data_IF_595041691704
#
_entry.id   IF_595041691704
#
_cell.length_a   1.000
_cell.length_b   1.000
_cell.length_c   1.000
_cell.angle_alpha   90.00
_cell.angle_beta   90.00
_cell.angle_gamma   90.00
#
_symmetry.space_group_name_H-M   'P 1'
#
loop_
_entity.id
_entity.type
_entity.pdbx_description
1 polymer ?
#
# COMPACT_ATOMS: atom_id res chain seq x y z
N UNK A 1 -7.52 -16.33 -0.23
CA UNK A 1 -7.40 -15.23 -0.27
C UNK A 1 -6.23 -14.55 -0.84
N UNK A 2 -5.95 -13.63 -1.61
CA UNK A 2 -5.00 -12.91 -2.34
C UNK A 2 -4.03 -12.11 -1.39
N UNK A 3 -2.85 -13.08 -0.60
CA UNK A 3 -2.02 -11.91 0.28
C UNK A 3 -1.35 -11.40 -0.83
N UNK A 4 -0.81 -11.38 -1.69
CA UNK A 4 -0.36 -10.49 -2.39
C UNK A 4 -1.08 -9.53 -3.06
N UNK A 5 -2.37 -9.67 -3.15
CA UNK A 5 -3.58 -8.19 -3.21
C UNK A 5 -3.44 -7.31 -2.04
N UNK A 6 -3.55 -8.23 -1.06
CA UNK A 6 -3.77 -7.49 0.22
C UNK A 6 -2.27 -6.29 0.37
N UNK A 7 -1.11 -6.72 0.08
CA UNK A 7 0.07 -6.35 0.45
C UNK A 7 0.18 -5.19 -0.66
N UNK A 8 -0.52 -5.68 -1.96
CA UNK A 8 0.13 -4.59 -2.80
C UNK A 8 -0.97 -3.62 -2.55
N UNK A 9 -2.41 -3.31 -1.74
CA UNK A 9 -3.24 -2.51 -1.83
C UNK A 9 -2.82 -1.64 -0.78
N UNK A 10 -2.52 -2.24 0.59
CA UNK A 10 -1.74 -1.49 1.55
C UNK A 10 -0.68 -1.04 1.52
N UNK A 11 -0.06 -1.11 0.59
CA UNK A 11 1.77 -0.58 0.18
C UNK A 11 1.06 0.50 -0.59
N UNK A 12 0.11 0.53 -1.61
CA UNK A 12 -0.59 1.67 -2.50
C UNK A 12 -1.12 2.66 -1.57
N UNK A 13 -1.85 2.35 -0.50
CA UNK A 13 -2.27 3.18 0.30
C UNK A 13 -1.51 4.17 1.04
N UNK A 14 -0.30 3.51 1.83
CA UNK A 14 0.54 4.22 2.29
C UNK A 14 1.15 5.23 1.63
N UNK A 15 1.36 5.12 0.10
CA UNK A 15 2.45 5.47 -1.01
C UNK A 15 1.15 6.69 -1.19
N UNK A 16 0.11 6.45 -1.23
CA UNK A 16 -0.93 7.27 -1.19
C UNK A 16 -1.47 8.46 -0.13
N UNK A 17 -0.85 7.99 0.74
CA UNK A 17 -1.60 8.71 1.92
C UNK A 17 -0.39 10.01 2.38
N UNK A 18 0.73 9.80 1.34
CA UNK A 18 2.05 11.03 2.04
C UNK A 18 2.58 11.28 2.88
N UNK A 19 2.92 9.90 3.95
CA UNK A 19 3.18 9.40 5.35
C UNK A 19 5.12 9.98 4.75
N UNK A 20 5.59 9.84 3.97
CA UNK A 20 6.41 10.38 3.44
C UNK A 20 6.27 10.96 2.36
N UNK A 21 6.79 12.33 2.09
CA UNK A 21 6.37 13.26 1.12
C UNK A 21 7.21 12.54 -0.06
N UNK A 22 6.36 13.34 -1.67
CA UNK A 22 7.13 13.05 -2.68
C UNK A 22 8.54 12.74 -2.97
N UNK A 23 8.88 13.64 -2.10
CA UNK A 23 10.76 13.72 -2.36
C UNK A 23 11.51 13.02 -1.21
N UNK A 24 10.70 12.87 0.18
CA UNK A 24 11.68 11.37 0.67
C UNK A 24 11.13 10.63 0.41
N UNK A 25 9.91 10.17 -0.72
CA UNK A 25 10.46 9.00 -1.32
C UNK A 25 11.30 8.66 -2.62
N UNK A 26 11.64 9.57 -2.71
CA UNK A 26 12.38 10.09 -4.40
C UNK A 26 11.47 9.42 -5.95
N UNK A 27 10.16 9.40 -5.22
CA UNK A 27 9.71 9.48 -6.70
C UNK A 27 9.47 11.08 -7.59
N UNK A 28 8.83 10.68 -8.58
CA UNK A 28 8.48 12.09 -9.57
C UNK A 28 6.38 11.83 -9.67
N UNK A 29 5.61 12.87 -9.53
CA UNK A 29 4.46 12.72 -9.69
C UNK A 29 4.17 12.89 -11.42
N UNK A 30 3.33 11.99 -12.44
CA UNK A 30 2.92 12.00 -13.26
C UNK A 30 1.39 12.31 -13.63
N UNK A 31 1.01 12.78 -14.58
CA UNK A 31 -0.22 12.62 -15.11
C UNK A 31 -0.62 12.36 -16.77
N UNK A 32 -1.13 11.06 -17.17
CA UNK A 32 -1.86 11.08 -18.21
C UNK A 32 -3.33 11.51 -18.41
N UNK A 33 -3.12 11.84 -19.37
CA UNK A 33 -4.85 12.61 -20.08
C UNK A 33 -4.53 12.60 -21.53
N UNK A 34 -6.06 12.29 -21.76
CA UNK A 34 -6.56 11.56 -23.44
C UNK A 34 -8.17 11.41 -22.87
N UNK A 35 -8.39 10.84 -24.03
CA UNK A 35 -9.58 9.66 -24.07
C UNK A 35 -9.87 8.10 -24.48
N UNK A 36 -10.63 7.72 -23.35
CA UNK A 36 -10.91 6.73 -23.96
C UNK A 36 -12.09 6.33 -24.89
N UNK A 37 -11.22 5.06 -25.97
CA UNK A 37 -12.69 4.60 -26.73
C UNK A 37 -12.94 3.10 -26.27
N UNK A 38 -13.55 3.33 -25.51
CA UNK A 38 -14.25 1.70 -24.90
C UNK A 38 -12.70 1.15 -24.92
N UNK A 39 -12.12 1.63 -24.17
CA UNK A 39 -10.78 0.62 -23.37
C UNK A 39 -11.34 -0.09 -22.46
N UNK A 40 -11.04 -1.44 -22.35
CA UNK A 40 -10.72 -2.41 -21.09
C UNK A 40 -9.26 -2.51 -20.47
N UNK A 41 -8.60 -1.61 -20.81
CA UNK A 41 -7.02 -1.56 -20.97
C UNK A 41 -6.37 0.15 -20.67
N UNK A 42 -5.22 0.06 -19.66
CA UNK A 42 -4.33 1.31 -19.84
C UNK A 42 -3.07 1.08 -19.57
N UNK A 43 -2.28 1.19 -20.46
CA UNK A 43 -0.69 1.32 -20.20
C UNK A 43 0.21 2.84 -19.62
N UNK A 44 0.20 2.80 -18.23
CA UNK A 44 0.42 4.12 -17.95
C UNK A 44 1.85 4.27 -18.87
N UNK A 45 2.15 5.40 -19.51
CA UNK A 45 3.08 6.57 -20.22
C UNK A 45 4.42 6.33 -19.64
N UNK A 46 4.79 5.72 -18.77
CA UNK A 46 6.03 5.09 -18.21
C UNK A 46 6.09 3.48 -17.74
N UNK A 47 4.79 3.31 -18.62
CA UNK A 47 5.19 1.76 -18.45
C UNK A 47 6.38 1.04 -18.65
N UNK A 48 7.23 -0.34 -18.23
CA UNK A 48 6.47 -0.83 -16.69
C UNK A 48 7.86 -0.87 -15.70
N UNK A 49 8.76 -0.47 -15.72
CA UNK A 49 9.69 -0.92 -14.02
C UNK A 49 9.54 0.10 -12.91
N UNK A 50 9.20 0.92 -13.65
CA UNK A 50 9.24 2.64 -12.84
C UNK A 50 7.79 2.43 -11.88
N UNK A 51 6.84 2.43 -12.01
CA UNK A 51 5.49 3.05 -11.31
C UNK A 51 5.47 2.26 -10.12
N UNK A 52 5.24 3.25 -8.99
CA UNK A 52 5.05 2.83 -7.68
C UNK A 52 3.76 2.94 -7.04
N UNK A 53 2.77 3.63 -7.67
CA UNK A 53 1.68 3.78 -7.20
C UNK A 53 0.94 4.51 -7.99
N UNK A 54 -0.53 4.38 -8.01
CA UNK A 54 -1.51 5.07 -8.81
C UNK A 54 -2.39 5.81 -7.89
N UNK A 55 -1.99 7.23 -7.95
CA UNK A 55 -2.81 8.30 -7.20
C UNK A 55 -4.37 8.08 -7.36
N UNK A 56 -5.02 8.22 -8.38
CA UNK A 56 -6.19 8.33 -8.89
C UNK A 56 -6.17 7.75 -10.46
N UNK A 57 -7.11 7.56 -11.04
CA UNK A 57 -7.73 7.17 -12.11
C UNK A 57 -8.92 7.64 -12.03
N UNK A 58 -9.34 9.15 -13.09
CA UNK A 58 -10.72 9.82 -13.17
C UNK A 58 -11.13 9.84 -14.67
N UNK A 59 -12.51 9.20 -15.04
CA UNK A 59 -13.35 9.52 -16.29
C UNK A 59 -14.52 9.75 -15.79
N UNK A 60 -14.68 11.25 -15.95
CA UNK A 60 -16.20 12.33 -15.46
C UNK A 60 -16.57 12.09 -13.69
N UNK A 61 -15.64 10.67 -13.41
CA UNK A 61 -16.15 10.83 -11.82
C UNK A 61 -14.91 9.91 -11.41
N UNK A 62 -14.39 10.33 -10.19
CA UNK A 62 -12.97 9.57 -9.69
C UNK A 62 -13.70 7.94 -9.68
N UNK A 63 -12.46 6.55 -9.83
CA UNK A 63 -12.68 5.58 -10.07
C UNK A 63 -12.40 4.94 -8.96
N UNK A 64 -12.93 3.81 -8.01
CA UNK A 64 -12.46 3.39 -7.42
C UNK A 64 -11.46 2.02 -7.52
N UNK A 65 -10.53 2.39 -6.84
CA UNK A 65 -9.58 1.00 -6.88
C UNK A 65 -10.24 -0.25 -6.64
N UNK A 66 -10.02 -1.57 -6.80
CA UNK A 66 -10.27 -2.40 -6.61
C UNK A 66 -12.02 -3.20 -7.10
N UNK A 67 -12.48 -2.11 -7.31
CA UNK A 67 -14.10 -2.02 -7.71
C UNK A 67 -13.60 -1.60 -9.55
N UNK A 68 -13.46 -0.53 -9.96
CA UNK A 68 -13.71 -0.16 -11.33
C UNK A 68 -12.40 -0.47 -12.15
N UNK A 69 -11.21 -0.88 -11.13
CA UNK A 69 -9.80 -0.84 -11.76
C UNK A 69 -8.82 -1.63 -10.97
N UNK A 70 -7.95 -2.50 -11.19
CA UNK A 70 -7.37 -2.91 -10.62
C UNK A 70 -5.33 -2.72 -11.08
N UNK A 71 -4.59 -2.81 -11.10
CA UNK A 71 -3.38 -2.40 -11.17
C UNK A 71 -2.14 -3.58 -11.56
N UNK A 72 -1.19 -3.32 -12.43
CA UNK A 72 -0.28 -4.58 -12.08
C UNK A 72 0.85 -3.26 -12.01
N UNK A 73 1.65 -3.25 -11.40
CA UNK A 73 2.77 -2.55 -10.72
C UNK A 73 3.38 -2.78 -11.90
N UNK A 74 4.15 -3.98 -11.55
CA UNK A 74 5.18 -4.54 -12.73
C UNK A 74 5.02 -4.06 -13.94
N UNK A 75 3.37 -4.20 -14.65
CA UNK A 75 3.60 -3.41 -15.97
C UNK A 75 3.21 -2.20 -16.07
N UNK A 76 2.73 -1.87 -14.88
CA UNK A 76 2.34 0.06 -15.45
C UNK A 76 0.78 -0.27 -16.09
N UNK A 77 0.39 -1.57 -15.96
CA UNK A 77 -0.94 -1.63 -16.73
C UNK A 77 -2.38 -1.30 -15.70
N UNK A 78 -3.44 -0.60 -16.06
CA UNK A 78 -4.72 -0.58 -15.61
C UNK A 78 -5.40 -1.57 -16.40
N UNK A 79 -6.27 -2.52 -15.73
CA UNK A 79 -7.37 -3.17 -16.33
C UNK A 79 -8.34 -2.61 -15.39
N UNK A 80 -9.54 -2.49 -16.04
CA UNK A 80 -11.17 -1.75 -15.83
C UNK A 80 -11.82 -3.03 -16.09
N UNK A 81 -12.80 -3.00 -15.05
CA UNK A 81 -13.66 -3.91 -14.44
C UNK A 81 -14.87 -3.38 -15.34
N UNK A 82 -15.07 -2.62 -16.04
CA UNK A 82 -16.34 -2.55 -17.21
C UNK A 82 -14.92 -1.22 -18.12
N UNK A 83 -15.56 -1.65 -19.69
CA UNK A 83 -14.68 -0.60 -20.39
C UNK A 83 -15.12 0.98 -20.27
N UNK A 84 -14.51 1.85 -20.46
CA UNK A 84 -14.47 3.05 -20.08
C UNK A 84 -14.15 3.32 -21.24
N UNK A 85 -15.18 4.56 -21.81
CA UNK A 85 -15.05 5.89 -22.58
C UNK A 85 -15.11 7.19 -21.90
N UNK A 86 -14.61 8.14 -22.95
CA UNK A 86 -14.57 9.45 -22.22
C UNK A 86 -13.02 9.95 -22.17
N UNK A 87 -13.07 11.18 -21.67
CA UNK A 87 -12.17 12.10 -21.03
C UNK A 87 -11.41 11.53 -20.23
N UNK A 88 -10.33 11.15 -19.61
CA UNK A 88 -9.57 10.45 -18.50
C UNK A 88 -8.62 11.75 -18.10
N UNK A 89 -8.19 11.66 -16.76
CA UNK A 89 -7.04 12.07 -16.05
C UNK A 89 -6.55 11.28 -15.40
N UNK A 90 -5.10 10.42 -15.37
CA UNK A 90 -4.48 9.17 -14.56
C UNK A 90 -3.43 10.12 -13.93
N UNK A 91 -3.45 9.77 -12.68
CA UNK A 91 -2.16 10.82 -11.44
C UNK A 91 -1.83 9.06 -10.88
N UNK A 92 0.05 9.21 -11.33
CA UNK A 92 1.17 7.92 -10.69
C UNK A 92 2.12 8.54 -9.82
N UNK A 93 3.06 8.01 -9.55
CA UNK A 93 4.09 8.20 -9.17
C UNK A 93 4.87 7.01 -9.81
N UNK A 94 5.89 7.57 -10.07
CA UNK A 94 7.40 6.60 -10.76
C UNK A 94 8.50 7.13 -10.27
N UNK A 95 9.83 6.07 -10.33
CA UNK A 95 10.94 6.71 -9.54
C UNK A 95 11.48 5.30 -8.91
N UNK A 96 12.60 6.13 -8.30
CA UNK A 96 12.82 5.25 -6.66
C UNK A 96 11.57 5.58 -5.58
N UNK A 97 11.87 4.41 -4.94
CA UNK A 97 10.70 4.24 -3.80
C UNK A 97 11.42 4.32 -1.99
N UNK A 98 10.90 4.51 -0.77
CA UNK A 98 11.16 4.26 0.24
C UNK A 98 9.91 3.70 1.45
N UNK A 99 8.97 3.62 0.45
CA UNK A 99 7.71 2.38 0.93
C UNK A 99 7.81 0.88 0.27
N UNK A 100 7.86 -0.36 1.52
CA UNK A 100 7.88 -1.19 0.36
C UNK A 100 7.08 -2.50 0.90
N UNK A 101 6.46 -3.56 -0.09
CA UNK A 101 6.50 -4.31 0.44
C UNK A 101 6.99 -5.75 0.96
N UNK A 102 8.05 -5.92 1.85
CA UNK A 102 9.46 -6.54 2.45
C UNK A 102 9.63 -5.30 3.72
N UNK A 103 10.68 -6.35 4.57
CA UNK A 103 11.43 -6.43 5.61
C UNK A 103 12.98 -5.69 4.77
N UNK A 104 13.39 -4.85 5.64
CA UNK A 104 14.78 -4.46 5.17
C UNK A 104 15.29 -5.86 4.94
N UNK A 105 16.53 -5.12 3.77
CA UNK A 105 17.36 -6.52 2.97
C UNK A 105 18.86 -5.71 3.86
N UNK A 106 20.05 -6.73 3.92
CA UNK A 106 21.20 -6.88 4.25
C UNK A 106 21.87 -5.73 3.12
N UNK A 107 21.41 -5.58 1.75
CA UNK A 107 22.13 -4.50 1.21
C UNK A 107 21.75 -3.28 1.35
N UNK A 108 21.11 -2.81 2.19
CA UNK A 108 20.72 -1.39 2.12
C UNK A 108 22.06 -0.87 3.06
N UNK A 109 21.81 0.77 2.92
CA UNK A 109 23.02 1.48 3.32
C UNK A 109 22.09 2.72 4.16
N UNK A 110 22.52 3.84 4.89
CA UNK A 110 21.82 4.81 5.87
C UNK A 110 21.53 5.43 4.66
N UNK A 111 21.66 5.78 3.43
CA UNK A 111 20.76 6.99 2.39
C UNK A 111 19.76 5.94 1.93
N UNK A 112 18.85 4.71 2.48
CA UNK A 112 18.02 3.78 2.38
C UNK A 112 16.91 4.47 3.36
N UNK A 113 17.49 5.17 4.29
CA UNK A 113 16.44 5.85 5.29
C UNK A 113 16.19 7.34 5.17
N UNK A 114 14.96 7.74 5.45
CA UNK A 114 13.98 6.84 6.33
C UNK A 114 13.14 5.60 5.39
N UNK A 115 12.82 4.65 5.89
CA UNK A 115 12.26 3.21 5.58
C UNK A 115 10.59 2.99 5.97
N UNK A 116 9.76 2.76 4.83
CA UNK A 116 8.39 1.89 5.58
C UNK A 116 9.05 0.73 5.08
N UNK A 117 8.70 -0.79 5.62
CA UNK A 117 8.46 -1.90 5.26
C UNK A 117 6.61 -2.41 5.78
N UNK A 118 6.35 -3.07 5.14
CA UNK A 118 5.17 -3.61 5.48
C UNK A 118 5.04 -5.15 4.79
N UNK A 119 4.58 -5.81 5.61
CA UNK A 119 4.65 -7.48 5.40
C UNK A 119 3.15 -8.05 6.21
N UNK A 120 2.72 -8.98 6.13
CA UNK A 120 1.60 -10.19 6.52
C UNK A 120 2.53 -10.79 7.13
N UNK A 121 1.91 -10.81 8.55
CA UNK A 121 2.73 -12.02 9.95
C UNK A 121 1.86 -12.96 10.24
N UNK A 122 0.34 -12.93 10.15
CA UNK A 122 -0.21 -13.85 10.37
C UNK A 122 -1.82 -14.08 9.26
N UNK A 123 -1.96 -14.80 8.80
CA UNK A 123 -3.55 -15.21 8.50
C UNK A 123 -3.97 -16.61 9.35
N UNK A 124 -4.65 -15.88 10.09
CA UNK A 124 -5.65 -17.05 11.16
C UNK A 124 -6.34 -17.64 10.27
N UNK A 125 -6.22 -18.76 10.08
CA UNK A 125 -7.24 -19.75 9.53
C UNK A 125 -8.39 -20.48 10.21
N UNK A 126 -9.10 -19.79 10.75
CA UNK A 126 -10.48 -20.28 11.60
C UNK A 126 -11.69 -20.33 10.68
N UNK A 127 -12.05 -21.57 11.11
CA UNK A 127 -13.35 -22.02 10.52
C UNK A 127 -14.78 -21.03 11.57
N UNK A 128 -14.35 -19.87 10.94
CA UNK A 128 -15.86 -19.45 11.53
C UNK A 128 -17.19 -19.30 10.60
N UNK A 129 -18.08 -20.29 10.46
CA UNK A 129 -18.76 -20.82 9.66
C UNK A 129 -20.74 -20.46 11.20
N UNK A 130 -21.43 -19.85 10.34
CA UNK A 130 -22.04 -20.02 10.93
C UNK A 130 -22.97 -20.59 9.82
N UNK A 131 -22.94 -21.74 8.95
CA UNK A 131 -23.62 -22.53 8.05
C UNK A 131 -23.28 -21.92 6.67
N UNK A 132 -22.39 -21.43 6.69
CA UNK A 132 -21.47 -21.02 5.21
C UNK A 132 -20.34 -22.26 5.17
N UNK A 133 -19.66 -22.61 3.44
CA UNK A 133 -18.42 -23.06 3.34
C UNK A 133 -17.39 -22.37 3.17
N UNK A 134 -17.67 -20.92 3.40
CA UNK A 134 -15.83 -19.75 3.40
C UNK A 134 -15.59 -19.93 4.36
N UNK A 135 -14.31 -19.94 4.42
CA UNK A 135 -13.35 -19.81 5.72
C UNK A 135 -13.06 -17.98 6.02
N UNK A 136 -13.64 -17.50 6.61
CA UNK A 136 -13.17 -16.26 7.71
C UNK A 136 -11.99 -16.35 8.04
N UNK A 137 -11.02 -15.71 7.02
CA UNK A 137 -9.74 -15.11 7.85
C UNK A 137 -9.24 -13.72 8.40
N UNK A 138 -8.96 -14.20 9.49
CA UNK A 138 -8.18 -12.21 10.15
C UNK A 138 -6.50 -12.14 9.24
N UNK A 139 -5.91 -10.83 8.72
CA UNK A 139 -5.10 -11.17 8.28
C UNK A 139 -4.20 -9.84 9.05
N UNK A 140 -2.62 -10.19 10.00
CA UNK A 140 -2.33 -9.16 10.43
C UNK A 140 -1.17 -8.94 9.87
N UNK A 141 -1.26 -7.31 9.69
CA UNK A 141 0.20 -6.53 8.91
C UNK A 141 0.77 -5.86 9.73
N UNK A 142 2.33 -6.49 9.79
CA UNK A 142 2.75 -5.45 10.26
C UNK A 142 3.50 -4.33 9.77
N UNK A 143 3.70 -2.81 10.06
CA UNK A 143 3.98 -1.91 9.57
C UNK A 143 5.51 -1.37 10.32
N UNK A 144 6.28 -1.36 10.14
CA UNK A 144 8.03 -1.09 10.64
C UNK A 144 8.54 0.15 9.91
N UNK A 145 8.90 1.02 10.20
CA UNK A 145 9.00 2.37 10.02
C UNK A 145 10.55 2.53 10.50
N UNK A 146 11.53 3.08 9.75
CA UNK A 146 13.16 2.93 9.78
C UNK A 146 13.30 4.27 9.74
N UNK A 147 14.17 4.94 11.00
CA UNK A 147 15.01 6.51 10.85
C UNK A 147 15.77 6.28 11.49
N UNK A 148 17.00 7.41 11.31
CA UNK A 148 18.18 7.60 12.14
C UNK A 148 17.22 8.41 12.94
N UNK A 149 16.33 9.08 13.27
CA UNK A 149 15.90 10.29 14.01
C UNK A 149 14.26 9.41 14.69
N UNK A 150 14.64 9.62 16.09
CA UNK A 150 13.52 8.78 17.19
C UNK A 150 11.99 9.78 17.03
N UNK A 151 12.68 11.33 16.96
CA UNK A 151 10.75 12.42 16.81
C UNK A 151 10.16 11.97 15.79
N UNK A 152 11.03 12.01 14.81
CA UNK A 152 10.46 11.32 12.96
C UNK A 152 9.61 9.97 12.93
N UNK A 153 10.50 9.26 13.89
CA UNK A 153 9.70 7.40 13.62
C UNK A 153 8.24 7.89 14.26
N UNK A 154 8.30 8.47 15.54
CA UNK A 154 7.37 8.74 16.64
C UNK A 154 5.77 9.14 15.57
N UNK A 155 6.32 10.33 14.81
CA UNK A 155 5.42 10.92 14.22
C UNK A 155 4.77 10.36 12.72
N UNK A 156 6.11 9.33 12.33
CA UNK A 156 5.82 8.78 11.42
C UNK A 156 4.25 7.45 11.32
N UNK A 157 4.99 6.72 12.57
CA UNK A 157 4.28 5.78 13.44
C UNK A 157 2.38 6.23 14.09
N UNK A 158 2.24 7.73 14.35
CA UNK A 158 1.14 8.54 14.51
C UNK A 158 0.47 8.84 13.03
N UNK A 159 0.93 9.30 12.06
CA UNK A 159 0.10 9.58 10.83
C UNK A 159 -0.29 8.12 10.78
N UNK A 160 0.70 6.79 10.58
CA UNK A 160 0.38 5.43 10.29
C UNK A 160 -1.10 5.68 10.76
N UNK A 161 -1.00 5.45 12.58
CA UNK A 161 -1.64 4.98 12.97
C UNK A 161 -3.35 5.85 12.74
N UNK A 162 -3.34 7.31 12.47
CA UNK A 162 -4.47 7.93 11.87
C UNK A 162 -4.69 7.77 10.64
N UNK A 163 -4.05 7.63 9.47
CA UNK A 163 -4.36 7.22 8.77
C UNK A 163 -5.37 5.55 8.67
N UNK A 164 -4.54 4.96 9.22
CA UNK A 164 -5.96 3.54 9.23
C UNK A 164 -6.81 3.51 9.89
N UNK A 165 -7.09 4.67 11.06
CA UNK A 165 -8.30 4.55 11.95
C UNK A 165 -9.20 5.17 10.97
N UNK A 166 -8.91 6.36 10.40
CA UNK A 166 -9.60 7.14 9.47
C UNK A 166 -10.27 6.46 8.38
N UNK A 167 -9.42 5.13 7.35
CA UNK A 167 -9.77 4.58 6.71
C UNK A 167 -10.13 2.82 7.11
N UNK A 168 -10.34 2.93 8.34
CA UNK A 168 -10.61 1.30 8.81
C UNK A 168 -11.42 0.62 7.38
N UNK A 169 -12.65 0.91 7.16
CA UNK A 169 -13.41 0.58 6.06
C UNK A 169 -13.49 0.86 4.64
N UNK A 170 -12.46 1.48 4.44
CA UNK A 170 -12.29 1.61 2.99
C UNK A 170 -11.65 1.24 1.61
N UNK A 171 -10.86 -0.09 2.48
CA UNK A 171 -9.79 -0.84 1.77
C UNK A 171 -10.89 -2.22 0.96
N UNK A 172 -10.47 -2.33 -0.46
CA UNK A 172 -11.35 -3.29 -1.18
C UNK A 172 -10.83 -4.59 -0.32
N UNK A 173 -9.85 -5.00 0.01
CA UNK A 173 -9.52 -6.60 0.22
C UNK A 173 -9.86 -6.77 1.83
N UNK A 174 -9.63 -5.78 2.72
CA UNK A 174 -9.74 -5.72 4.28
C UNK A 174 -10.38 -4.89 4.33
N UNK A 175 -11.78 -5.48 4.52
CA UNK A 175 -13.23 -4.41 4.64
C UNK A 175 -13.44 -3.91 6.34
N UNK A 176 -12.92 -4.69 7.19
CA UNK A 176 -12.80 -3.62 8.57
C UNK A 176 -11.09 -4.28 8.86
N UNK A 177 -10.31 -3.15 9.33
CA UNK A 177 -9.29 -2.61 9.86
C UNK A 177 -8.64 -2.47 11.07
N UNK A 178 -7.82 -2.42 12.04
CA UNK A 178 -7.98 -1.94 13.32
C UNK A 178 -6.36 -1.57 13.39
N UNK A 179 -5.80 -0.80 14.16
CA UNK A 179 -4.20 -0.95 14.82
C UNK A 179 -4.84 -1.94 16.03
N UNK A 180 -3.58 -2.64 16.24
CA UNK A 180 -3.74 -3.63 17.44
C UNK A 180 -2.72 -3.35 18.36
N UNK A 181 -1.45 -2.63 17.95
CA UNK A 181 0.08 -2.81 18.36
C UNK A 181 0.91 -1.84 18.32
N UNK A 182 1.78 -0.95 18.79
CA UNK A 182 2.38 -0.06 18.74
C UNK A 182 3.53 -0.70 19.17
N UNK A 183 4.88 -1.20 18.84
CA UNK A 183 5.75 -1.90 19.34
C UNK A 183 6.80 -0.66 19.71
N UNK A 184 7.97 -0.94 20.97
CA UNK A 184 8.65 0.33 20.96
C UNK A 184 9.81 0.45 20.23
N UNK A 185 10.37 1.91 20.44
CA UNK A 185 11.66 2.08 19.49
C UNK A 185 13.20 1.00 19.70
N UNK A 186 12.90 0.25 18.95
CA UNK A 186 14.32 -0.68 18.76
C UNK A 186 15.35 0.07 17.99
N UNK A 187 16.68 0.06 18.49
CA UNK A 187 18.05 0.20 17.70
C UNK A 187 18.37 -1.04 16.65
N UNK A 188 18.22 -0.80 15.61
CA UNK A 188 18.72 -2.17 14.88
C UNK A 188 20.01 -3.04 15.39
N UNK A 189 20.19 -3.63 15.40
CA UNK A 189 21.38 -4.52 15.54
C UNK A 189 22.38 -4.49 14.71
N UNK A 190 22.31 -3.97 13.71
CA UNK A 190 23.44 -3.92 12.80
C UNK A 190 24.31 -2.26 13.21
N UNK A 191 24.97 -2.01 13.84
CA UNK A 191 25.10 -0.90 14.62
C UNK A 191 26.06 -0.19 13.81
N UNK A 192 25.86 -0.19 12.28
CA UNK A 192 26.93 1.03 11.89
C UNK A 192 26.41 2.24 11.59
N UNK A 193 25.00 2.76 11.70
CA UNK A 193 23.84 3.75 10.85
C UNK A 193 23.26 4.38 12.41
N UNK A 194 23.06 4.50 12.94
CA UNK A 194 21.85 4.71 14.51
C UNK A 194 20.69 4.66 13.90
N UNK A 195 20.56 4.04 13.01
CA UNK A 195 18.99 3.27 12.22
C UNK A 195 18.25 2.57 13.39
N UNK A 196 16.78 3.62 14.01
CA UNK A 196 15.77 3.13 14.97
C UNK A 196 14.97 2.43 14.22
N UNK A 197 14.11 1.83 14.62
CA UNK A 197 13.02 0.96 14.07
C UNK A 197 11.83 1.04 15.22
N UNK A 198 9.95 1.33 14.24
CA UNK A 198 9.03 1.43 15.42
C UNK A 198 8.20 0.16 14.28
N UNK A 199 7.12 -0.46 15.00
CA UNK A 199 6.11 -1.22 14.31
C UNK A 199 4.93 -0.75 14.88
N UNK A 200 4.20 -0.60 14.01
CA UNK A 200 2.50 -0.81 14.59
C UNK A 200 1.47 -2.27 13.55
N UNK A 201 1.22 -2.78 14.33
CA UNK A 201 0.50 -3.95 13.54
C UNK A 201 -1.10 -3.89 13.28
N UNK A 202 -1.80 -3.46 12.55
CA UNK A 202 -2.91 -4.14 11.81
C UNK A 202 -3.36 -5.10 11.84
N UNK A 203 -4.77 -5.41 12.47
CA UNK A 203 -5.37 -6.75 12.12
C UNK A 203 -6.19 -6.44 11.17
N UNK A 204 -6.90 -6.73 10.12
CA UNK A 204 -7.57 -7.15 9.44
C UNK A 204 -8.53 -8.05 9.47
N UNK A 205 -9.87 -7.96 9.81
CA UNK A 205 -10.82 -8.53 10.14
C UNK A 205 -11.46 -9.04 8.82
N UNK A 206 -12.20 -10.54 8.34
CA UNK A 206 -13.15 -11.27 7.79
C UNK A 206 -13.11 -10.64 6.31
N UNK A 207 -11.37 -11.13 5.94
CA UNK A 207 -10.99 -11.32 4.65
C UNK A 207 -11.73 -12.17 3.89
N UNK A 208 -12.48 -12.41 2.93
CA UNK A 208 -13.25 -12.79 2.16
C UNK A 208 -12.32 -13.25 0.87
N UNK A 209 -12.38 -14.84 0.51
CA UNK A 209 -12.23 -14.94 -0.90
C UNK A 209 -12.79 -14.25 -1.81
N UNK A 210 -12.61 -13.10 -2.59
CA UNK A 210 -13.39 -12.35 -3.88
C UNK A 210 -13.73 -13.67 -4.86
N UNK A 211 -14.41 -14.30 -5.23
CA UNK A 211 -15.22 -15.77 -6.14
C UNK A 211 -14.68 -14.80 -7.42
#
# INVERSE_FOLDING_TARGET
>A
MNITHIKQEQTNFLRNSDVFTITQRGVTTKTDTGTFASASTYTLSTSPTICKNVRSVTRGSLLNYGEDYTVNFLTGVITFTTAQTGSYTIIYDYGTDKIYPDFPRDDLTINSYPRIALDVINVSMDSFGIGGSQFISNVAITIVVFDDNSDDLDSYINTIKELYVTNAKNFYYLKFIKPTFIGPTINSPDKKNEIMQKNIDILGMFAVDSA
#
